data_IF_218877866679
#
_entry.id   IF_218877866679
#
_cell.length_a   1.000
_cell.length_b   1.000
_cell.length_c   1.000
_cell.angle_alpha   90.00
_cell.angle_beta   90.00
_cell.angle_gamma   90.00
#
_symmetry.space_group_name_H-M   'P 1'
#
loop_
_entity.id
_entity.type
_entity.pdbx_description
1 polymer ?
#
# COMPACT_ATOMS: atom_id res chain seq x y z
N UNK A 1 3.98 6.84 -9.94
CA UNK A 1 3.89 5.60 -9.51
C UNK A 1 4.39 5.56 -8.07
N UNK A 2 5.85 5.46 -8.50
CA UNK A 2 6.59 5.11 -6.82
C UNK A 2 6.73 6.08 -5.87
N UNK A 3 6.12 7.16 -5.86
CA UNK A 3 5.70 8.63 -5.20
C UNK A 3 4.98 7.87 -4.04
N UNK A 4 3.94 6.86 -3.82
CA UNK A 4 3.53 5.67 -3.24
C UNK A 4 4.70 5.03 -1.89
N UNK A 5 5.34 4.49 -2.83
CA UNK A 5 6.28 3.87 -1.84
C UNK A 5 7.62 4.94 -1.05
N UNK A 6 7.66 5.91 -2.21
CA UNK A 6 8.24 7.41 -1.06
C UNK A 6 7.78 7.75 0.01
N UNK A 7 6.54 7.99 -0.32
CA UNK A 7 5.50 8.34 1.03
C UNK A 7 5.35 7.37 1.95
N UNK A 8 5.51 6.56 1.62
CA UNK A 8 5.12 5.27 3.02
C UNK A 8 6.53 4.55 3.56
N UNK A 9 7.77 4.84 2.96
CA UNK A 9 9.05 5.04 3.85
C UNK A 9 9.32 6.13 4.45
N UNK A 10 9.12 7.20 4.01
CA UNK A 10 9.40 8.66 4.54
C UNK A 10 8.26 8.75 6.11
N UNK A 11 6.70 8.12 5.88
CA UNK A 11 6.63 8.32 6.77
C UNK A 11 6.61 7.10 7.91
N UNK A 12 7.51 6.16 7.31
CA UNK A 12 7.84 5.09 8.57
C UNK A 12 9.38 5.72 9.19
N UNK A 13 9.97 6.19 8.81
CA UNK A 13 11.04 6.55 9.14
C UNK A 13 11.04 7.57 9.95
N UNK A 14 10.03 8.60 9.71
CA UNK A 14 9.51 9.95 10.67
C UNK A 14 8.70 9.32 12.09
N UNK A 15 8.01 7.78 12.05
CA UNK A 15 8.03 7.46 12.98
C UNK A 15 8.87 6.71 14.36
N UNK A 16 10.17 6.33 13.51
CA UNK A 16 11.08 5.46 14.54
C UNK A 16 11.88 4.15 13.52
N UNK A 17 12.38 3.34 13.93
CA UNK A 17 13.30 2.32 13.16
C UNK A 17 12.50 0.89 13.49
N UNK A 18 11.96 1.17 11.88
CA UNK A 18 11.46 -0.22 11.71
C UNK A 18 11.66 -0.92 10.38
N UNK A 19 11.80 -2.04 10.03
CA UNK A 19 11.95 -2.79 8.99
C UNK A 19 10.69 -2.78 7.82
N UNK A 20 11.08 -2.26 6.65
CA UNK A 20 10.07 -2.72 5.40
C UNK A 20 10.12 -3.60 4.92
N UNK A 21 9.26 -4.19 4.47
CA UNK A 21 9.52 -5.81 3.79
C UNK A 21 10.01 -5.23 2.28
N UNK A 22 10.80 -5.88 1.64
CA UNK A 22 11.79 -6.01 0.49
C UNK A 22 10.98 -6.71 -0.53
N UNK A 23 10.86 -7.84 -0.05
CA UNK A 23 10.40 -9.07 -1.07
C UNK A 23 8.69 -8.95 -1.45
N UNK A 24 8.02 -8.07 -0.48
CA UNK A 24 6.32 -7.78 -0.72
C UNK A 24 5.54 -6.69 -0.34
N UNK A 25 4.80 -6.38 -1.89
CA UNK A 25 4.91 -4.91 -1.73
C UNK A 25 3.06 -5.12 -2.24
N UNK A 26 2.41 -3.89 -2.53
CA UNK A 26 0.92 -4.36 -3.23
C UNK A 26 0.90 -4.16 -4.35
N UNK A 27 -0.10 -4.47 -5.51
CA UNK A 27 -0.29 -4.91 -6.25
C UNK A 27 -1.67 -4.27 -7.28
N UNK A 28 -1.44 -3.79 -8.45
CA UNK A 28 -2.91 -4.45 -8.99
C UNK A 28 -3.75 -4.62 -9.06
N UNK A 29 -4.95 -4.64 -8.67
CA UNK A 29 -6.56 -5.63 -8.09
C UNK A 29 -7.67 -5.57 -9.14
N UNK A 30 -8.30 -6.61 -9.46
CA UNK A 30 -9.47 -6.52 -9.91
C UNK A 30 -9.95 -7.33 -11.04
N UNK A 31 -9.90 -7.81 -11.57
CA UNK A 31 -10.09 -8.54 -12.64
C UNK A 31 -9.74 -10.06 -12.27
N UNK A 32 -8.79 -9.73 -11.44
CA UNK A 32 -6.86 -10.51 -11.04
C UNK A 32 -6.99 -10.73 -9.89
N UNK A 33 -6.28 -11.26 -8.59
CA UNK A 33 -6.36 -11.15 -7.26
C UNK A 33 -5.34 -10.80 -7.23
N UNK A 34 -3.94 -10.38 -8.17
CA UNK A 34 -2.94 -10.04 -8.01
C UNK A 34 -2.48 -9.49 -9.30
N UNK A 35 -1.94 -8.34 -10.40
CA UNK A 35 -1.79 -7.81 -11.19
C UNK A 35 -0.81 -7.15 -11.18
N UNK A 36 -0.43 -6.44 -12.43
CA UNK A 36 0.73 -4.96 -12.61
C UNK A 36 0.06 -3.78 -12.16
N UNK A 37 0.07 -2.90 -11.67
CA UNK A 37 1.84 -3.04 -11.32
C UNK A 37 2.39 -3.22 -9.99
N UNK A 38 3.14 -4.03 -9.61
CA UNK A 38 3.95 -4.09 -8.34
C UNK A 38 4.01 -2.98 -7.52
N UNK A 39 3.43 -2.67 -6.45
CA UNK A 39 3.40 -1.34 -5.39
C UNK A 39 4.31 -1.49 -4.25
N UNK A 40 5.96 -1.23 -4.40
CA UNK A 40 6.79 -1.10 -3.94
C UNK A 40 6.61 0.12 -1.96
N UNK A 41 6.23 -0.49 -1.03
CA UNK A 41 6.47 0.40 0.07
C UNK A 41 7.54 1.41 0.62
N UNK A 42 7.95 1.53 -0.47
CA UNK A 42 9.44 2.02 -0.10
C UNK A 42 10.31 2.37 -1.69
N UNK A 43 11.00 3.75 -2.12
CA UNK A 43 11.89 3.71 -2.53
C UNK A 43 11.82 5.02 -3.22
N UNK A 44 12.53 5.57 -4.70
CA UNK A 44 12.54 6.90 -4.90
C UNK A 44 11.38 7.20 -5.94
N UNK A 45 10.72 8.84 -5.57
CA UNK A 45 9.58 9.53 -5.83
C UNK A 45 10.06 9.34 -7.47
N UNK A 46 8.55 9.97 -8.37
CA UNK A 46 8.66 10.42 -9.49
C UNK A 46 9.21 9.51 -10.78
N UNK A 47 9.08 8.54 -10.45
CA UNK A 47 9.24 7.36 -11.49
C UNK A 47 8.04 6.16 -11.19
N UNK A 48 7.92 5.53 -12.27
CA UNK A 48 6.71 4.50 -13.07
C UNK A 48 5.37 5.55 -13.82
N UNK A 49 4.86 4.61 -14.00
CA UNK A 49 3.39 5.41 -14.78
C UNK A 49 2.67 6.25 -13.60
N UNK A 50 1.87 6.95 -14.64
CA UNK A 50 0.81 7.80 -13.80
C UNK A 50 -0.10 7.28 -13.70
N UNK A 51 -1.12 7.27 -11.93
CA UNK A 51 -2.08 6.73 -11.64
C UNK A 51 -2.89 7.80 -12.42
N UNK A 52 -4.04 7.01 -13.16
CA UNK A 52 -4.71 7.45 -13.76
C UNK A 52 -6.41 6.95 -13.51
N UNK A 53 -7.63 7.50 -13.93
CA UNK A 53 -8.80 6.90 -13.77
C UNK A 53 -9.05 5.54 -14.38
N UNK A 54 -9.65 4.42 -13.92
CA UNK A 54 -9.86 3.09 -13.59
C UNK A 54 -8.07 2.47 -13.13
N UNK A 55 -7.54 2.90 -12.32
CA UNK A 55 -6.57 2.47 -11.65
C UNK A 55 -7.27 1.79 -10.22
N UNK A 56 -6.84 0.52 -10.02
CA UNK A 56 -7.06 0.07 -8.75
C UNK A 56 -6.02 -0.82 -8.34
N UNK A 57 -5.83 -0.23 -7.00
CA UNK A 57 -4.05 -0.54 -6.48
C UNK A 57 -4.88 -1.38 -4.94
N UNK A 58 -4.11 -2.40 -4.66
CA UNK A 58 -3.82 -2.50 -3.11
C UNK A 58 -2.59 -2.38 -2.94
N UNK A 59 -2.64 -1.14 -1.48
CA UNK A 59 -1.80 -0.53 -0.74
C UNK A 59 -1.33 -1.02 0.29
N UNK A 60 -0.40 -1.82 0.78
CA UNK A 60 -0.53 -2.62 1.87
C UNK A 60 1.04 -2.85 2.33
N UNK A 61 1.18 -1.83 3.41
CA UNK A 61 2.64 -1.34 4.12
C UNK A 61 2.62 -2.60 5.03
N UNK A 62 3.87 -3.24 4.86
CA UNK A 62 4.18 -4.73 5.93
C UNK A 62 6.02 -4.10 6.59
N UNK A 63 5.53 -3.97 7.81
CA UNK A 63 6.56 -3.65 8.43
C UNK A 63 7.13 -4.75 9.47
N UNK A 64 8.44 -4.28 10.47
CA UNK A 64 8.52 -5.25 11.26
C UNK A 64 9.16 -4.07 12.31
N UNK A 65 9.37 -4.10 13.83
CA UNK A 65 9.83 -3.49 14.32
C UNK A 65 11.70 -3.80 14.63
N UNK A 66 11.88 -4.97 13.80
CA UNK A 66 13.13 -5.00 13.50
C UNK A 66 13.83 -5.00 12.35
N UNK A 67 14.15 -5.75 11.63
CA UNK A 67 14.83 -5.65 10.23
C UNK A 67 14.01 -6.30 9.22
N UNK A 68 14.02 -5.73 7.97
CA UNK A 68 13.45 -5.79 6.78
C UNK A 68 13.24 -7.51 6.63
N UNK A 69 13.98 -8.19 6.39
CA UNK A 69 14.86 -9.23 5.99
C UNK A 69 13.41 -10.52 6.88
N UNK A 70 12.90 -11.14 6.20
CA UNK A 70 12.04 -12.32 6.37
C UNK A 70 12.45 -13.78 5.79
N UNK A 71 11.64 -14.92 6.19
CA UNK A 71 12.16 -16.16 5.79
C UNK A 71 10.29 -16.84 5.58
N UNK A 72 10.65 -17.51 4.41
CA UNK A 72 9.35 -18.63 4.26
C UNK A 72 9.34 -19.78 5.38
N UNK A 73 8.51 -20.08 5.90
CA UNK A 73 8.42 -21.74 6.54
C UNK A 73 8.32 -22.86 5.93
N UNK A 74 8.78 -24.17 6.48
CA UNK A 74 8.40 -25.20 5.49
C UNK A 74 7.29 -25.56 5.22
N UNK A 75 5.96 -24.82 5.52
CA UNK A 75 4.90 -24.66 4.65
C UNK A 75 4.53 -23.67 3.53
N UNK A 76 5.96 -23.46 2.91
CA UNK A 76 5.98 -22.52 1.79
C UNK A 76 4.88 -21.80 1.91
N UNK A 77 3.90 -20.96 2.57
CA UNK A 77 3.33 -19.71 2.98
C UNK A 77 3.94 -19.00 3.95
N UNK A 78 4.45 -19.58 5.26
CA UNK A 78 4.06 -18.19 6.38
C UNK A 78 5.26 -17.56 6.47
N UNK A 79 5.29 -16.45 6.52
CA UNK A 79 6.11 -15.41 6.33
C UNK A 79 6.31 -14.78 7.60
N UNK A 80 8.00 -15.32 8.24
CA UNK A 80 8.21 -14.48 9.36
C UNK A 80 8.92 -13.71 9.85
N UNK A 81 9.44 -12.88 10.49
CA UNK A 81 10.70 -11.69 10.74
C UNK A 81 12.19 -12.70 10.63
N UNK A 82 12.82 -12.64 9.76
CA UNK A 82 14.41 -13.41 10.16
C UNK A 82 14.77 -13.00 11.69
N UNK A 83 14.48 -11.80 12.38
CA UNK A 83 14.93 -11.58 13.75
C UNK A 83 14.17 -11.92 15.02
N UNK A 84 12.95 -12.96 14.38
CA UNK A 84 11.41 -12.83 15.47
C UNK A 84 10.76 -11.59 15.71
N UNK A 85 11.12 -10.48 15.62
CA UNK A 85 10.49 -9.14 15.81
C UNK A 85 9.01 -9.21 15.07
N UNK A 86 8.26 -8.80 15.94
CA UNK A 86 6.96 -8.59 15.72
C UNK A 86 6.31 -7.90 14.34
N UNK A 87 5.76 -8.24 13.18
CA UNK A 87 5.08 -7.27 12.00
C UNK A 87 4.30 -7.25 12.70
N UNK A 88 3.73 -5.89 11.62
CA UNK A 88 2.41 -5.26 11.35
C UNK A 88 1.88 -5.32 9.59
N UNK A 89 0.85 -5.60 9.43
CA UNK A 89 0.28 -5.93 8.21
C UNK A 89 -0.87 -4.51 7.82
N UNK A 90 -1.13 -3.80 7.29
CA UNK A 90 -2.83 -3.09 6.88
C UNK A 90 -2.81 -3.17 5.51
N UNK A 91 -3.98 -2.96 4.85
CA UNK A 91 -3.93 -3.18 3.56
C UNK A 91 -5.77 -2.08 3.37
N UNK A 92 -5.61 -1.87 2.19
CA UNK A 92 -6.54 -0.95 1.36
C UNK A 92 -6.56 -1.22 -0.01
N UNK A 93 -7.87 -1.15 -0.53
CA UNK A 93 -8.10 -1.22 -2.16
C UNK A 93 -8.47 0.27 -2.42
N UNK A 94 -7.60 0.74 -3.34
CA UNK A 94 -7.90 1.95 -3.51
C UNK A 94 -8.29 2.36 -5.33
N UNK A 95 -9.05 2.91 -5.83
CA UNK A 95 -9.08 3.59 -7.23
C UNK A 95 -9.29 4.72 -7.05
N UNK A 96 -8.92 5.21 -8.52
CA UNK A 96 -9.43 6.41 -9.28
C UNK A 96 -10.46 6.22 -10.25
N UNK A 97 -11.63 7.21 -10.08
CA UNK A 97 -12.93 7.26 -10.44
C UNK A 97 -12.83 8.49 -11.50
N UNK A 98 -13.49 8.10 -11.89
CA UNK A 98 -13.85 8.89 -13.74
C UNK A 98 -13.62 10.67 -13.59
N UNK A 99 -14.15 10.59 -12.04
CA UNK A 99 -14.13 12.00 -12.08
C UNK A 99 -12.38 12.58 -11.42
N UNK A 100 -11.84 12.02 -11.74
CA UNK A 100 -10.03 11.97 -11.09
C UNK A 100 -9.82 11.98 -9.62
N UNK A 101 -10.92 11.70 -8.75
CA UNK A 101 -10.83 11.54 -7.48
C UNK A 101 -11.07 9.97 -6.74
N UNK A 102 -9.91 9.95 -6.13
CA UNK A 102 -9.88 8.73 -4.99
C UNK A 102 -11.28 8.26 -4.72
N UNK A 103 -11.42 6.57 -4.43
CA UNK A 103 -12.17 5.75 -3.28
C UNK A 103 -11.62 4.90 -2.84
N UNK A 104 -11.61 4.71 -1.56
CA UNK A 104 -11.10 3.38 -0.87
C UNK A 104 -12.11 2.34 -0.91
N UNK A 105 -12.10 1.35 -2.12
CA UNK A 105 -13.30 0.37 -1.95
C UNK A 105 -13.20 -0.38 -0.86
N UNK A 106 -12.23 -0.66 0.38
CA UNK A 106 -12.36 -2.00 1.62
C UNK A 106 -12.68 -0.72 2.79
N UNK A 107 -13.10 0.31 2.77
CA UNK A 107 -13.77 1.68 3.86
C UNK A 107 -15.02 1.34 3.47
N UNK A 108 -15.74 1.84 4.73
CA UNK A 108 -17.46 1.58 4.96
C UNK A 108 -17.61 2.80 4.27
N UNK A 109 -16.58 4.50 4.28
CA UNK A 109 -17.54 5.41 3.73
C UNK A 109 -16.44 5.94 2.38
N UNK A 110 -15.65 4.84 2.00
CA UNK A 110 -15.24 5.26 0.59
C UNK A 110 -13.76 6.17 1.28
N UNK A 111 -13.52 6.17 2.45
CA UNK A 111 -12.45 7.22 2.81
C UNK A 111 -12.86 8.28 2.99
N UNK A 112 -13.89 8.97 2.71
CA UNK A 112 -14.92 9.94 2.97
C UNK A 112 -14.05 10.78 4.19
N UNK A 113 -14.10 10.05 5.42
CA UNK A 113 -13.88 10.67 6.88
C UNK A 113 -12.28 11.02 6.48
N UNK A 114 -11.09 9.80 6.57
CA UNK A 114 -9.73 10.06 6.47
C UNK A 114 -9.09 10.72 5.35
N UNK A 115 -9.74 10.70 4.25
CA UNK A 115 -9.05 11.27 3.15
C UNK A 115 -9.42 13.03 3.36
N UNK A 116 -10.60 13.41 3.56
CA UNK A 116 -11.42 14.74 4.13
C UNK A 116 -10.22 15.69 5.12
N UNK A 117 -10.31 14.92 5.58
CA UNK A 117 -8.89 15.24 6.91
C UNK A 117 -7.71 15.69 6.64
N UNK A 118 -7.43 15.17 5.33
CA UNK A 118 -6.33 15.62 4.91
C UNK A 118 -6.80 16.43 3.62
N UNK A 119 -7.86 17.26 3.68
CA UNK A 119 -7.95 18.10 2.35
C UNK A 119 -8.57 17.42 1.27
N UNK A 120 -8.31 16.21 0.88
CA UNK A 120 -8.94 15.18 -0.24
C UNK A 120 -10.06 14.91 -0.13
N UNK A 121 -11.11 15.35 -1.34
CA UNK A 121 -12.22 14.87 -2.08
C UNK A 121 -12.00 13.62 -2.66
N UNK A 122 -13.30 12.84 -1.99
CA UNK A 122 -13.15 11.33 -2.57
C UNK A 122 -14.34 11.58 -3.93
N UNK A 123 -14.32 10.36 -4.79
CA UNK A 123 -15.96 10.58 -5.74
C UNK A 123 -16.56 9.92 -4.83
N UNK A 124 -18.07 11.04 -5.18
CA UNK A 124 -19.53 10.44 -5.28
C UNK A 124 -19.81 9.56 -6.09
N UNK A 125 -19.02 9.14 -7.17
CA UNK A 125 -20.07 8.08 -8.55
C UNK A 125 -19.87 6.67 -7.63
N UNK A 126 -18.90 6.55 -6.80
CA UNK A 126 -18.92 4.72 -5.81
C UNK A 126 -19.82 4.86 -4.90
N UNK A 127 -20.04 6.30 -4.27
CA UNK A 127 -20.83 6.50 -3.10
C UNK A 127 -22.52 5.62 -2.80
#
# INVERSE_FOLDING_TARGET
MTDIGHAIEEYIKSQGKYGILQEYGGHGIGTEMHQEPHVLNFGKKGLGPEITPGFVLAIEPMITRGTHKTRVLSDDWTVVSNDKSRGSHFENSYCIAPDGKPFVLTALDGGKARLGALGIQISELLA
#
